data_IF_741723221596
#
_entry.id   IF_741723221596
#
_cell.length_a   1.000
_cell.length_b   1.000
_cell.length_c   1.000
_cell.angle_alpha   90.00
_cell.angle_beta   90.00
_cell.angle_gamma   90.00
#
_symmetry.space_group_name_H-M   'P 1'
#
loop_
_entity.id
_entity.type
_entity.pdbx_description
1 polymer ?
#
# COMPACT_ATOMS: atom_id res chain seq x y z
N UNK A 1 1.11 22.17 6.79
CA UNK A 1 0.75 20.45 7.27
C UNK A 1 -0.06 19.78 6.26
N UNK A 2 -1.18 20.46 5.83
CA UNK A 2 -2.58 19.83 5.07
C UNK A 2 -1.65 19.36 3.88
N UNK A 3 -1.09 20.39 2.81
CA UNK A 3 -1.01 20.50 1.23
C UNK A 3 0.62 19.85 1.50
N UNK A 4 1.39 19.48 2.30
CA UNK A 4 2.77 18.78 2.42
C UNK A 4 2.35 17.11 2.93
N UNK A 5 1.56 17.07 3.49
CA UNK A 5 0.38 15.68 3.46
C UNK A 5 0.20 15.10 2.10
N UNK A 6 -0.77 15.44 1.52
CA UNK A 6 -1.53 15.46 0.20
C UNK A 6 -0.12 15.27 -0.82
N UNK A 7 0.17 16.39 -0.95
CA UNK A 7 1.73 16.35 -1.88
C UNK A 7 2.66 15.19 -1.57
N UNK A 8 3.15 15.01 -0.49
CA UNK A 8 4.03 13.83 -0.23
C UNK A 8 2.94 12.26 -0.12
N UNK A 9 1.81 12.27 0.73
CA UNK A 9 1.17 10.92 0.25
C UNK A 9 0.69 10.83 -1.03
N UNK A 10 0.14 11.47 -1.56
CA UNK A 10 -1.18 11.11 -2.41
C UNK A 10 -0.52 11.55 -4.15
N UNK A 11 -0.10 12.85 -4.22
CA UNK A 11 0.47 13.49 -5.41
C UNK A 11 1.84 12.89 -5.90
N UNK A 12 2.50 12.52 -4.55
CA UNK A 12 3.82 11.52 -5.28
C UNK A 12 3.71 10.30 -5.80
N UNK A 13 2.61 10.04 -5.19
CA UNK A 13 2.18 8.16 -5.08
C UNK A 13 1.53 8.37 -6.79
N UNK A 14 0.85 9.20 -7.14
CA UNK A 14 0.15 9.55 -8.27
C UNK A 14 0.96 10.06 -9.29
N UNK A 15 2.23 10.47 -9.44
CA UNK A 15 3.36 10.77 -10.14
C UNK A 15 3.93 9.45 -10.67
N UNK A 16 4.45 8.84 -9.43
CA UNK A 16 5.08 7.57 -9.41
C UNK A 16 4.20 6.43 -10.27
N UNK A 17 3.25 6.06 -9.60
CA UNK A 17 2.13 5.61 -10.47
C UNK A 17 1.88 6.11 -11.72
N UNK A 18 2.29 7.25 -12.25
CA UNK A 18 1.73 7.40 -13.84
C UNK A 18 2.75 7.24 -14.54
N UNK A 19 4.09 7.20 -14.36
CA UNK A 19 5.31 7.31 -14.85
C UNK A 19 5.71 5.91 -15.18
N UNK A 20 5.40 4.63 -13.38
CA UNK A 20 5.24 3.03 -14.09
C UNK A 20 4.30 2.32 -15.12
N UNK A 21 2.87 3.23 -14.68
CA UNK A 21 1.97 2.69 -15.73
C UNK A 21 2.09 3.24 -16.90
N UNK A 22 2.73 4.03 -17.58
CA UNK A 22 3.11 4.24 -18.65
C UNK A 22 4.36 3.40 -19.23
N UNK A 23 5.42 3.45 -18.66
CA UNK A 23 6.27 2.05 -18.58
C UNK A 23 6.13 1.14 -18.78
N UNK A 24 4.83 0.95 -18.09
CA UNK A 24 4.05 -0.63 -18.28
C UNK A 24 3.56 -1.49 -19.56
N UNK A 25 2.51 0.10 -19.65
CA UNK A 25 2.40 -0.12 -21.27
C UNK A 25 3.05 -0.61 -22.17
N UNK A 26 4.11 -0.05 -22.29
CA UNK A 26 5.12 -0.03 -23.40
C UNK A 26 5.81 -1.20 -23.08
N UNK A 27 5.35 -1.75 -22.34
CA UNK A 27 6.69 -3.37 -21.73
C UNK A 27 5.57 -4.40 -21.80
N UNK A 28 4.33 -4.21 -22.27
CA UNK A 28 3.23 -5.14 -22.42
C UNK A 28 2.83 -5.77 -21.29
N UNK A 29 2.91 -5.29 -20.29
CA UNK A 29 2.27 -5.14 -18.81
C UNK A 29 3.51 -5.13 -17.38
N UNK A 30 2.33 -5.48 -16.13
CA UNK A 30 3.48 -4.75 -14.87
C UNK A 30 2.66 -5.35 -13.76
N UNK A 31 3.23 -4.66 -12.53
CA UNK A 31 2.75 -4.65 -11.40
C UNK A 31 3.06 -3.51 -10.87
N UNK A 32 2.02 -2.71 -10.34
CA UNK A 32 2.00 -1.57 -9.08
C UNK A 32 1.83 -2.17 -7.73
N UNK A 33 2.08 -1.89 -6.88
CA UNK A 33 2.02 -2.21 -5.28
C UNK A 33 1.96 -0.61 -4.64
N UNK A 34 1.09 -0.13 -4.40
CA UNK A 34 0.75 1.23 -3.20
C UNK A 34 0.57 0.82 -2.65
N UNK A 35 1.70 1.47 -1.29
CA UNK A 35 1.12 1.20 0.44
C UNK A 35 0.64 1.86 0.31
N UNK A 36 -0.42 1.65 0.97
CA UNK A 36 -1.60 2.79 2.12
C UNK A 36 -1.15 2.42 3.56
N UNK A 37 -2.75 2.16 3.83
CA UNK A 37 -2.61 2.51 5.33
C UNK A 37 -3.87 2.02 5.75
N UNK A 38 -4.30 1.26 7.57
CA UNK A 38 -5.62 1.15 7.74
C UNK A 38 -6.21 2.12 7.48
N UNK A 39 -5.94 3.56 7.79
CA UNK A 39 -6.40 4.62 7.60
C UNK A 39 -6.75 5.17 6.04
N UNK A 40 -6.68 4.60 5.57
CA UNK A 40 -6.83 4.41 3.57
C UNK A 40 -8.13 3.50 3.90
N UNK A 41 -9.07 2.99 4.69
CA UNK A 41 -9.98 2.23 4.48
C UNK A 41 -10.71 2.85 6.11
N UNK A 42 -10.39 3.46 6.95
CA UNK A 42 -11.30 3.67 8.48
C UNK A 42 -10.47 5.00 8.32
N UNK A 43 -11.24 5.97 9.53
CA UNK A 43 -10.90 7.07 9.84
C UNK A 43 -11.29 7.16 11.32
N UNK A 44 -10.23 8.24 11.79
CA UNK A 44 -10.53 8.20 13.82
C UNK A 44 -10.43 9.96 13.42
N UNK A 45 -10.45 10.08 14.64
CA UNK A 45 -10.42 11.78 15.45
C UNK A 45 -8.85 12.11 15.26
N UNK A 46 -8.87 13.12 14.44
CA UNK A 46 -7.35 13.51 14.60
C UNK A 46 -5.94 13.15 13.46
N UNK A 47 -6.94 12.29 12.49
CA UNK A 47 -6.33 11.64 11.19
C UNK A 47 -6.56 12.47 9.63
N UNK A 48 -8.09 12.86 10.11
CA UNK A 48 -8.50 13.71 9.12
C UNK A 48 -7.60 13.73 7.79
N UNK A 49 -6.34 14.69 7.56
CA UNK A 49 -5.61 14.93 6.47
C UNK A 49 -4.90 13.59 5.86
N UNK A 50 -4.18 12.66 7.04
CA UNK A 50 -3.74 11.73 6.29
C UNK A 50 -5.00 10.56 6.69
N UNK A 51 -5.87 10.28 7.07
CA UNK A 51 -6.90 9.50 6.15
C UNK A 51 -6.85 9.92 5.04
N UNK A 52 -7.85 11.19 4.80
CA UNK A 52 -7.86 11.81 3.33
C UNK A 52 -6.94 11.22 2.35
N UNK A 53 -5.52 11.31 2.48
CA UNK A 53 -4.37 10.89 1.46
C UNK A 53 -4.52 9.50 1.27
N UNK A 54 -4.77 8.84 2.47
CA UNK A 54 -4.51 7.22 2.20
C UNK A 54 -5.45 6.74 1.47
N UNK A 55 -6.78 7.12 1.74
CA UNK A 55 -7.83 7.28 1.29
C UNK A 55 -7.59 7.43 -0.59
N UNK A 56 -7.34 8.58 -0.73
CA UNK A 56 -6.93 8.87 -1.94
C UNK A 56 -6.32 7.38 -2.68
N UNK A 57 -5.12 7.47 -1.81
CA UNK A 57 -4.40 5.84 -2.06
C UNK A 57 -5.04 4.81 -2.80
N UNK A 58 -5.86 4.55 -2.32
CA UNK A 58 -6.77 3.77 -2.80
C UNK A 58 -8.02 3.79 -3.57
N UNK A 59 -8.22 5.06 -3.47
CA UNK A 59 -8.68 5.30 -5.12
C UNK A 59 -8.35 5.42 -6.41
N UNK A 60 -6.95 6.10 -5.86
CA UNK A 60 -6.27 5.94 -7.31
C UNK A 60 -5.84 4.29 -7.62
N UNK A 61 -6.01 3.25 -6.52
CA UNK A 61 -5.11 2.11 -7.01
C UNK A 61 -6.47 1.01 -7.46
N UNK A 62 -7.58 1.42 -7.13
CA UNK A 62 -8.90 0.92 -7.63
C UNK A 62 -8.68 1.47 -9.15
N UNK A 63 -9.07 3.25 -9.65
CA UNK A 63 -9.34 3.27 -11.00
C UNK A 63 -7.65 2.92 -11.66
N UNK A 64 -6.85 2.52 -11.22
CA UNK A 64 -5.78 2.20 -11.93
C UNK A 64 -5.65 0.61 -12.00
N UNK A 65 -6.17 -0.11 -11.24
CA UNK A 65 -5.95 -1.32 -11.79
C UNK A 65 -7.29 -1.66 -12.94
N UNK A 66 -8.39 -1.10 -12.79
CA UNK A 66 -9.50 -0.80 -13.79
C UNK A 66 -8.96 -0.38 -15.50
N UNK A 67 -8.44 0.73 -15.45
CA UNK A 67 -7.50 0.83 -16.60
C UNK A 67 -6.27 0.27 -17.37
N UNK A 68 -5.95 -0.68 -16.30
CA UNK A 68 -5.00 -1.71 -16.55
C UNK A 68 -5.12 -2.90 -16.90
N UNK A 69 -6.39 -3.72 -16.81
CA UNK A 69 -6.89 -4.59 -17.72
C UNK A 69 -6.44 -4.87 -19.12
N UNK A 70 -6.60 -3.65 -19.46
CA UNK A 70 -6.49 -3.14 -21.32
C UNK A 70 -5.17 -3.76 -21.36
N UNK A 71 -4.04 -3.43 -20.74
CA UNK A 71 -2.45 -3.71 -20.74
C UNK A 71 -1.71 -4.88 -19.64
N UNK A 72 -2.46 -5.68 -18.84
CA UNK A 72 -1.90 -6.35 -18.22
C UNK A 72 -1.45 -6.21 -17.30
N UNK A 73 -1.61 -5.07 -17.03
CA UNK A 73 -1.30 -4.05 -15.67
C UNK A 73 -2.17 -4.34 -14.30
N UNK A 74 -1.78 -5.01 -13.65
CA UNK A 74 -2.10 -5.52 -12.40
C UNK A 74 -1.68 -3.83 -11.20
N UNK A 75 -2.56 -4.05 -10.41
CA UNK A 75 -2.50 -2.78 -9.16
C UNK A 75 -2.86 -3.26 -8.10
N UNK A 76 -2.40 -3.24 -6.66
CA UNK A 76 -3.07 -3.24 -5.57
C UNK A 76 -2.18 -2.59 -4.85
N UNK A 77 -3.05 -2.72 -3.36
CA UNK A 77 -2.73 -1.66 -2.27
C UNK A 77 -2.23 -3.16 -1.39
N UNK A 78 -1.16 -2.79 -0.15
CA UNK A 78 -0.87 -2.91 0.95
C UNK A 78 -1.85 -1.86 2.03
N UNK A 79 -2.05 -2.25 3.00
CA UNK A 79 -3.06 -1.41 4.22
C UNK A 79 -2.40 -1.86 5.63
N UNK A 80 -1.51 -1.60 5.54
CA UNK A 80 -0.46 -1.81 6.88
C UNK A 80 -1.03 -1.08 8.16
N UNK A 81 -1.35 -1.61 9.18
CA UNK A 81 -1.63 -1.27 10.49
C UNK A 81 -0.44 -0.15 10.81
N UNK A 82 -0.13 -0.58 11.92
CA UNK A 82 0.73 0.31 12.78
C UNK A 82 2.22 -0.64 12.98
N UNK A 83 3.15 -0.10 12.00
CA UNK A 83 4.37 -0.88 11.60
C UNK A 83 5.81 -0.25 12.83
N UNK A 84 6.87 -1.23 12.96
CA UNK A 84 7.59 -0.71 13.94
C UNK A 84 8.42 -0.03 12.85
N UNK A 85 9.28 1.30 13.62
CA UNK A 85 9.80 2.23 12.69
C UNK A 85 11.42 1.57 12.90
N UNK A 86 11.99 0.78 13.44
CA UNK A 86 13.01 0.34 12.74
C UNK A 86 13.07 -0.54 12.03
N UNK A 87 13.78 -1.28 11.10
CA UNK A 87 14.00 -2.68 10.49
C UNK A 87 15.19 -3.61 11.58
N UNK A 88 13.78 -3.88 12.27
CA UNK A 88 14.33 -4.78 12.89
C UNK A 88 14.63 -6.65 12.35
N UNK A 89 15.18 -7.33 13.10
CA UNK A 89 15.21 -8.69 12.86
C UNK A 89 14.30 -8.97 13.12
N UNK A 90 13.36 -10.08 12.52
CA UNK A 90 11.89 -11.10 12.22
C UNK A 90 11.99 -10.98 13.73
N UNK A 91 13.29 -11.89 14.07
CA UNK A 91 12.97 -12.64 15.86
C UNK A 91 13.51 -11.68 17.29
N UNK A 92 13.62 -10.30 16.71
CA UNK A 92 13.91 -9.57 17.95
C UNK A 92 12.92 -9.67 18.78
N UNK A 93 13.36 -9.16 20.02
CA UNK A 93 12.13 -9.67 20.93
C UNK A 93 11.27 -7.68 21.08
N UNK A 94 12.24 -6.89 20.80
CA UNK A 94 11.98 -5.57 20.88
C UNK A 94 10.55 -5.30 19.83
N UNK A 95 10.48 -6.15 18.43
CA UNK A 95 9.38 -5.75 17.75
C UNK A 95 8.32 -6.48 18.83
N UNK A 96 8.41 -8.27 19.22
CA UNK A 96 7.41 -8.72 19.77
C UNK A 96 6.68 -8.25 21.16
N UNK A 97 7.89 -6.85 22.04
CA UNK A 97 7.01 -6.57 22.99
C UNK A 97 6.33 -4.92 22.60
N UNK A 98 6.87 -4.39 21.25
CA UNK A 98 5.98 -3.05 20.22
C UNK A 98 4.56 -3.78 20.33
N UNK A 99 4.34 -4.89 19.99
CA UNK A 99 2.87 -5.26 19.79
C UNK A 99 2.46 -4.50 18.41
N UNK A 100 3.71 -4.35 17.28
CA UNK A 100 3.70 -3.14 16.29
C UNK A 100 3.79 -4.58 15.08
N UNK A 101 3.32 -4.35 13.46
CA UNK A 101 4.01 -5.23 12.69
C UNK A 101 5.24 -5.18 12.67
N UNK A 102 5.77 -6.03 11.64
CA UNK A 102 7.35 -6.49 11.62
C UNK A 102 7.44 -5.32 10.11
N UNK A 103 8.14 -4.54 9.58
CA UNK A 103 8.27 -4.23 8.41
C UNK A 103 8.72 -5.26 7.32
N UNK A 104 9.23 -6.39 7.68
CA UNK A 104 9.30 -7.20 6.75
C UNK A 104 8.12 -8.11 6.62
N UNK A 105 7.04 -8.14 6.95
CA UNK A 105 5.95 -8.83 6.76
C UNK A 105 5.47 -7.98 5.73
N UNK A 106 5.82 -6.61 5.87
CA UNK A 106 4.79 -5.89 4.53
C UNK A 106 5.57 -6.17 3.07
N UNK A 107 6.83 -6.54 3.22
CA UNK A 107 7.82 -7.13 2.27
C UNK A 107 7.58 -8.16 1.57
N UNK A 108 7.44 -8.91 2.18
CA UNK A 108 7.09 -10.74 2.17
C UNK A 108 5.98 -10.62 1.29
N UNK A 109 5.00 -9.76 1.66
CA UNK A 109 3.38 -9.38 1.31
C UNK A 109 3.66 -8.91 -0.03
N UNK A 110 4.34 -8.26 -0.08
CA UNK A 110 4.53 -7.45 -1.77
C UNK A 110 5.46 -8.66 -2.95
N UNK A 111 6.05 -9.31 -1.98
CA UNK A 111 7.02 -10.07 -3.15
C UNK A 111 5.55 -11.52 -3.08
N UNK A 112 4.91 -12.07 -2.58
CA UNK A 112 3.64 -12.57 -2.53
C UNK A 112 2.89 -12.19 -3.74
N UNK A 113 2.55 -11.00 -3.38
CA UNK A 113 1.96 -10.28 -4.41
C UNK A 113 2.51 -10.33 -5.98
N UNK A 114 3.84 -10.30 -6.21
CA UNK A 114 4.56 -10.29 -7.03
C UNK A 114 4.80 -11.49 -7.88
N UNK A 115 4.34 -12.31 -7.00
CA UNK A 115 4.50 -14.45 -7.39
C UNK A 115 3.15 -14.32 -7.96
N UNK A 116 2.29 -14.32 -7.92
CA UNK A 116 1.08 -14.34 -8.26
C UNK A 116 1.11 -14.66 -9.97
N UNK A 117 0.05 -15.19 -10.31
CA UNK A 117 -0.06 -15.45 -11.95
C UNK A 117 -1.13 -14.27 -12.74
N UNK A 118 -0.59 -14.53 -13.74
CA UNK A 118 -1.10 -13.22 -14.64
C UNK A 118 -2.51 -12.64 -14.38
N UNK A 119 -3.09 -13.86 -14.25
CA UNK A 119 -4.77 -13.39 -14.21
C UNK A 119 -4.68 -13.39 -13.06
N UNK A 120 -4.23 -13.53 -12.20
CA UNK A 120 -4.53 -13.55 -10.74
C UNK A 120 -4.39 -11.77 -10.02
N UNK A 121 -5.57 -11.11 -9.63
CA UNK A 121 -4.66 -10.04 -8.68
C UNK A 121 -5.40 -9.71 -7.25
N UNK A 122 -4.95 -9.59 -6.75
CA UNK A 122 -5.10 -9.13 -5.27
C UNK A 122 -5.32 -7.45 -5.38
N UNK A 123 -6.50 -7.07 -4.99
CA UNK A 123 -6.85 -6.00 -5.02
C UNK A 123 -6.38 -5.19 -4.07
N UNK A 124 -5.92 -5.60 -2.69
CA UNK A 124 -5.99 -4.82 -1.33
C UNK A 124 -5.59 -6.33 -0.36
N UNK A 125 -4.64 -5.66 0.60
CA UNK A 125 -4.16 -6.59 1.45
C UNK A 125 -4.15 -5.91 2.69
N UNK A 126 -4.70 -6.18 3.84
CA UNK A 126 -4.81 -5.35 5.34
C UNK A 126 -3.71 -6.50 5.86
N UNK A 127 -3.41 -5.40 6.34
CA UNK A 127 -2.40 -6.16 7.67
C UNK A 127 -2.23 -5.06 9.09
N UNK A 128 -2.90 -5.83 10.02
CA UNK A 128 -3.22 -5.12 11.33
C UNK A 128 -2.49 -6.15 12.39
N UNK A 129 -1.93 -5.60 13.72
CA UNK A 129 -1.48 -6.11 14.75
C UNK A 129 -2.71 -7.25 15.56
N UNK A 130 -2.17 -8.02 15.76
CA UNK A 130 -2.96 -8.90 16.76
C UNK A 130 -3.21 -8.38 18.15
N UNK A 131 -4.81 -8.04 17.85
CA UNK A 131 -5.68 -8.32 19.00
C UNK A 131 -5.79 -5.85 18.54
N UNK A 132 -5.75 -6.12 17.49
CA UNK A 132 -6.22 -4.27 17.11
C UNK A 132 -7.65 -4.36 17.21
N UNK A 133 -8.31 -3.22 17.54
CA UNK A 133 -9.22 -3.51 17.40
C UNK A 133 -10.12 -3.03 15.92
N UNK A 134 -10.97 -3.72 15.84
CA UNK A 134 -11.63 -3.30 13.92
C UNK A 134 -13.17 -2.56 14.48
#
# INVERSE_FOLDING_TARGET
KFDEVLNTNLRGTFFCCRAGFQQMKKQGGGLIINISSIAGIQAWAGTSTYSASKHGIMALTKSLADEGRAFNIKVSAICPGMVADELVDATSEEIIESEKINPFDIAETAIYLATLGLYTVVHQVVLDRLGADW
#
